data_IF_149170363102
#
_entry.id   IF_149170363102
#
_cell.length_a   1.000
_cell.length_b   1.000
_cell.length_c   1.000
_cell.angle_alpha   90.00
_cell.angle_beta   90.00
_cell.angle_gamma   90.00
#
_symmetry.space_group_name_H-M   'P 1'
#
loop_
_entity.id
_entity.type
_entity.pdbx_description
1 polymer ?
#
# COMPACT_ATOMS: atom_id res chain seq x y z
N UNK A 1 -8.04 0.37 -1.63
CA UNK A 1 -8.69 1.05 -2.54
C UNK A 1 -7.94 0.59 -4.04
N UNK A 2 -9.16 -0.06 -4.99
CA UNK A 2 -8.06 0.08 -6.29
C UNK A 2 -8.34 1.20 -7.00
N UNK A 3 -7.23 1.60 -7.96
CA UNK A 3 -7.87 2.76 -8.66
C UNK A 3 -6.81 2.32 -9.76
N UNK A 4 -7.29 3.60 -11.01
CA UNK A 4 -6.44 3.89 -11.94
C UNK A 4 -5.82 5.27 -12.29
N UNK A 5 -4.82 5.22 -12.23
CA UNK A 5 -3.57 6.36 -12.25
C UNK A 5 -3.20 6.44 -13.56
N UNK A 6 -2.71 7.84 -13.93
CA UNK A 6 -1.57 7.50 -15.25
C UNK A 6 -0.15 7.41 -14.29
N UNK A 7 1.35 7.07 -15.41
CA UNK A 7 1.83 6.89 -14.87
C UNK A 7 2.98 7.81 -14.28
N UNK A 8 2.40 9.05 -14.75
CA UNK A 8 3.26 10.90 -14.32
C UNK A 8 2.41 10.98 -12.87
N UNK A 9 1.31 10.54 -12.97
CA UNK A 9 0.34 10.43 -11.14
C UNK A 9 1.74 9.64 -10.28
N UNK A 10 1.91 8.34 -10.97
CA UNK A 10 2.27 6.85 -10.11
C UNK A 10 3.73 7.55 -9.65
N UNK A 11 4.39 8.23 -10.87
CA UNK A 11 5.67 8.55 -10.26
C UNK A 11 5.71 9.89 -9.46
N UNK A 12 5.03 10.84 -9.57
CA UNK A 12 4.51 12.33 -8.62
C UNK A 12 4.22 11.34 -7.06
N UNK A 13 3.49 10.84 -6.83
CA UNK A 13 3.53 9.86 -5.95
C UNK A 13 4.69 8.97 -4.91
N UNK A 14 5.47 8.32 -5.93
CA UNK A 14 6.57 8.14 -5.43
C UNK A 14 7.52 9.16 -4.92
N UNK A 15 7.94 9.78 -5.60
CA UNK A 15 8.91 10.73 -5.46
C UNK A 15 8.70 11.89 -4.70
N UNK A 16 7.80 11.95 -3.97
CA UNK A 16 6.95 13.01 -2.87
C UNK A 16 6.96 12.15 -1.69
N UNK A 17 6.89 10.62 -1.85
CA UNK A 17 7.03 9.49 -0.57
C UNK A 17 8.62 9.43 -0.38
N UNK A 18 9.29 9.89 -1.04
CA UNK A 18 10.77 9.62 -1.06
C UNK A 18 11.11 10.84 -0.38
N UNK A 19 10.83 11.96 -1.34
CA UNK A 19 11.67 13.63 -0.19
C UNK A 19 10.79 13.82 0.79
N UNK A 20 9.48 13.16 1.09
CA UNK A 20 8.92 13.40 2.60
C UNK A 20 9.80 12.20 3.46
N UNK A 21 10.54 11.52 3.40
CA UNK A 21 10.88 10.57 4.12
C UNK A 21 12.92 10.89 4.57
N UNK A 22 13.30 11.29 3.15
CA UNK A 22 14.50 12.28 3.41
C UNK A 22 14.42 13.30 4.18
N UNK A 23 13.10 13.77 4.82
CA UNK A 23 13.69 15.08 5.24
C UNK A 23 13.85 14.48 7.34
N UNK A 24 14.45 16.02 7.57
CA UNK A 24 14.59 15.55 9.50
C UNK A 24 14.03 15.09 9.90
N UNK A 25 13.27 13.76 10.20
CA UNK A 25 12.49 13.41 11.20
C UNK A 25 11.05 12.07 11.06
N UNK A 26 11.99 12.00 9.88
CA UNK A 26 11.39 10.62 8.98
C UNK A 26 9.86 11.08 8.77
N UNK A 27 9.29 12.10 8.03
CA UNK A 27 7.82 12.39 7.45
C UNK A 27 6.82 10.81 7.70
N UNK A 28 5.88 10.90 8.05
CA UNK A 28 5.12 9.61 8.12
C UNK A 28 4.19 9.68 6.39
N UNK A 29 4.37 8.53 5.63
CA UNK A 29 3.94 8.51 4.55
C UNK A 29 4.82 8.11 3.17
N UNK A 30 6.27 7.65 3.51
CA UNK A 30 6.39 6.44 2.74
C UNK A 30 5.82 5.85 2.30
N UNK A 31 5.75 5.54 1.00
CA UNK A 31 5.11 4.69 0.15
C UNK A 31 5.91 2.86 -0.24
N UNK A 32 5.41 1.92 0.60
CA UNK A 32 5.79 0.28 0.00
C UNK A 32 5.52 0.16 -1.31
N UNK A 33 6.87 -0.20 -2.27
CA UNK A 33 6.03 -0.12 -3.27
C UNK A 33 6.26 -2.10 -3.33
N UNK A 34 5.44 -2.30 -4.40
CA UNK A 34 5.58 -3.59 -4.74
C UNK A 34 6.87 -4.43 -5.59
N UNK A 35 7.10 -5.45 -5.56
CA UNK A 35 8.15 -6.14 -5.41
C UNK A 35 8.71 -6.08 -7.44
N UNK A 36 7.67 -6.36 -7.94
CA UNK A 36 7.52 -5.41 -9.62
C UNK A 36 7.76 -3.88 -10.01
N UNK A 37 8.28 -3.68 -8.91
CA UNK A 37 8.42 -2.21 -8.99
C UNK A 37 9.95 -1.70 -8.99
N UNK A 38 10.59 -1.01 -9.76
CA UNK A 38 12.09 -0.57 -9.80
C UNK A 38 11.87 0.85 -9.33
N UNK A 39 12.55 1.55 -9.05
CA UNK A 39 13.01 2.85 -8.31
C UNK A 39 14.48 3.08 -7.97
N UNK A 40 15.16 4.21 -8.52
CA UNK A 40 16.21 4.62 -8.15
C UNK A 40 16.01 6.04 -7.27
N UNK A 41 16.98 6.50 -6.05
CA UNK A 41 17.36 6.87 -5.82
C UNK A 41 17.76 8.42 -6.74
N UNK A 42 17.56 9.61 -6.33
CA UNK A 42 18.36 11.07 -7.30
C UNK A 42 19.56 11.12 -6.37
N UNK A 43 20.60 11.46 -7.09
CA UNK A 43 22.06 11.70 -6.53
C UNK A 43 22.47 12.66 -5.84
N UNK A 44 21.14 13.70 -5.74
CA UNK A 44 21.26 14.97 -4.79
C UNK A 44 20.56 15.22 -3.56
N UNK A 45 19.85 14.18 -2.85
CA UNK A 45 19.50 13.93 -2.06
C UNK A 45 17.98 14.46 -1.85
N UNK A 46 16.72 13.59 -1.75
CA UNK A 46 15.65 13.95 -1.51
C UNK A 46 14.03 13.83 -2.27
N UNK A 47 15.22 12.88 -3.75
CA UNK A 47 14.14 12.71 -4.97
C UNK A 47 14.27 11.05 -4.94
N UNK A 48 13.18 10.94 -5.71
CA UNK A 48 13.31 9.10 -6.44
C UNK A 48 12.52 9.15 -7.52
N UNK A 49 13.05 7.93 -8.52
CA UNK A 49 12.63 8.16 -10.00
C UNK A 49 12.02 6.65 -10.26
N UNK A 50 10.82 6.80 -10.00
CA UNK A 50 10.22 5.11 -10.52
C UNK A 50 10.52 5.01 -11.98
N UNK A 51 11.88 3.67 -12.27
CA UNK A 51 11.68 3.29 -13.17
C UNK A 51 10.98 2.21 -13.89
N UNK A 52 10.90 1.43 -13.71
CA UNK A 52 9.61 0.49 -14.14
C UNK A 52 8.45 -0.09 -13.04
N UNK A 53 7.78 -0.55 -14.02
CA UNK A 53 6.28 -1.31 -13.48
C UNK A 53 6.23 -2.33 -13.98
N UNK A 54 6.21 -3.76 -12.84
CA UNK A 54 6.07 -5.23 -13.43
C UNK A 54 6.79 -5.42 -15.05
N UNK A 55 8.45 -4.83 -14.60
CA UNK A 55 9.35 -5.23 -15.59
C UNK A 55 9.24 -4.30 -17.08
N UNK A 56 8.38 -3.64 -17.34
CA UNK A 56 8.57 -2.59 -18.14
C UNK A 56 9.01 -1.12 -17.95
N UNK A 57 9.26 -0.28 -18.56
CA UNK A 57 9.34 1.08 -18.51
C UNK A 57 8.37 2.11 -17.74
N UNK A 58 8.63 2.43 -17.06
CA UNK A 58 7.66 3.80 -16.77
C UNK A 58 6.84 4.73 -17.83
N UNK A 59 6.00 4.60 -18.60
CA UNK A 59 5.82 5.29 -19.12
C UNK A 59 4.32 6.14 -18.61
N UNK A 60 4.59 7.50 -18.61
CA UNK A 60 4.23 8.55 -18.15
C UNK A 60 2.45 8.92 -18.83
N UNK A 61 2.41 8.26 -19.68
CA UNK A 61 0.65 8.50 -20.48
C UNK A 61 -0.63 7.42 -19.98
N UNK A 62 0.37 5.90 -19.96
CA UNK A 62 -0.22 4.69 -19.72
C UNK A 62 -0.52 5.12 -18.20
N UNK A 63 -2.00 4.18 -18.48
CA UNK A 63 -3.06 3.90 -17.23
C UNK A 63 -2.40 3.19 -16.80
N UNK A 64 -2.16 2.83 -15.32
CA UNK A 64 -1.56 1.93 -14.50
C UNK A 64 -2.74 1.23 -13.58
N UNK A 65 -3.14 0.05 -13.20
CA UNK A 65 -4.20 -0.64 -12.21
C UNK A 65 -3.50 -0.48 -10.75
N UNK A 66 -3.76 0.35 -9.64
CA UNK A 66 -2.86 0.35 -8.65
C UNK A 66 -3.99 -0.15 -7.36
N UNK A 67 -2.91 -0.45 -6.59
CA UNK A 67 -3.97 -0.95 -4.75
C UNK A 67 -3.19 -0.07 -4.05
N UNK A 68 -4.09 1.25 -3.57
CA UNK A 68 -3.57 2.04 -2.64
C UNK A 68 -4.67 2.10 -1.31
N UNK A 69 -3.80 2.37 -0.02
CA UNK A 69 -5.02 2.21 1.29
C UNK A 69 -5.51 3.73 1.24
N UNK A 70 -7.18 3.06 1.17
CA UNK A 70 -7.83 4.42 0.86
C UNK A 70 -7.51 5.77 1.88
N UNK A 71 -7.34 5.67 2.76
CA UNK A 71 -6.70 6.71 3.96
C UNK A 71 -6.01 7.57 2.65
N UNK A 72 -4.85 7.03 2.14
CA UNK A 72 -3.88 7.59 1.37
C UNK A 72 -4.56 8.74 0.48
N UNK A 73 -5.39 8.35 0.35
CA UNK A 73 -6.35 8.98 -0.87
C UNK A 73 -7.15 10.19 -0.09
N UNK A 74 -7.11 10.33 1.04
CA UNK A 74 -7.94 11.28 2.18
C UNK A 74 -7.61 11.93 2.60
N UNK A 75 -5.93 12.01 2.48
CA UNK A 75 -5.22 13.30 2.97
C UNK A 75 -4.46 12.45 3.85
N UNK A 76 -4.55 11.40 4.68
CA UNK A 76 -4.07 10.52 5.68
C UNK A 76 -2.11 10.58 4.77
N UNK A 77 -1.21 10.65 5.42
CA UNK A 77 -0.11 10.67 5.36
C UNK A 77 0.76 11.73 3.94
N UNK A 78 -0.15 12.58 3.78
CA UNK A 78 -0.41 14.35 2.77
C UNK A 78 0.56 13.72 2.06
N UNK A 79 0.37 12.66 0.84
CA UNK A 79 0.82 12.64 -0.06
C UNK A 79 0.10 13.06 -1.69
N UNK A 80 0.52 14.48 -1.61
CA UNK A 80 -0.58 15.53 -2.61
C UNK A 80 -0.56 14.98 -3.68
N UNK A 81 0.26 14.10 -4.33
CA UNK A 81 -0.36 13.78 -5.89
C UNK A 81 -1.32 13.02 -5.84
N UNK A 82 -1.41 11.60 -4.47
CA UNK A 82 -2.52 11.33 -4.88
C UNK A 82 -3.83 11.91 -4.05
N UNK A 83 -3.98 12.88 -3.37
CA UNK A 83 -4.66 13.25 -2.95
C UNK A 83 -5.68 14.09 -3.90
N UNK A 84 -5.08 14.84 -5.21
CA UNK A 84 -5.30 15.82 -6.18
C UNK A 84 -5.93 14.73 -6.79
N UNK A 85 -5.30 13.80 -7.06
CA UNK A 85 -6.01 12.23 -8.05
C UNK A 85 -6.92 12.60 -7.61
N UNK A 86 -7.34 11.93 -6.11
CA UNK A 86 -8.47 11.75 -5.88
C UNK A 86 -9.73 12.54 -6.01
N UNK A 87 -8.88 14.07 -5.88
CA UNK A 87 -10.40 15.00 -5.77
C UNK A 87 -10.25 15.31 -6.91
N UNK A 88 -9.71 15.06 -8.54
CA UNK A 88 -9.57 15.64 -9.41
C UNK A 88 -10.55 14.85 -9.90
N UNK A 89 -11.44 15.62 -11.56
CA UNK A 89 -12.05 15.18 -12.20
C UNK A 89 -12.22 13.62 -13.02
N UNK A 90 -11.06 12.92 -12.60
CA UNK A 90 -10.49 11.53 -13.16
C UNK A 90 -10.88 10.52 -12.04
N UNK A 91 -11.17 11.06 -10.70
CA UNK A 91 -11.76 10.04 -9.47
C UNK A 91 -12.94 9.24 -9.55
N UNK A 92 -13.27 9.17 -10.91
CA UNK A 92 -14.52 8.07 -11.00
C UNK A 92 -14.27 6.96 -10.80
N UNK A 93 -12.72 6.78 -10.73
CA UNK A 93 -12.51 5.22 -9.97
C UNK A 93 -11.70 5.29 -8.65
N UNK A 94 -12.39 5.96 -7.56
CA UNK A 94 -12.35 5.97 -6.10
C UNK A 94 -13.55 5.49 -5.55
N UNK A 95 -13.59 4.36 -5.30
CA UNK A 95 -14.74 3.42 -4.58
C UNK A 95 -14.81 4.40 -3.02
N UNK A 96 -16.18 4.53 -2.73
CA UNK A 96 -16.60 4.61 -2.15
C UNK A 96 -16.37 4.65 -0.42
N UNK A 97 -15.97 5.41 0.75
CA UNK A 97 -15.00 4.39 1.96
C UNK A 97 -16.19 3.46 2.47
N UNK A 98 -17.17 3.25 2.13
CA UNK A 98 -18.08 1.99 2.41
C UNK A 98 -17.57 0.62 1.90
N UNK A 99 -17.32 0.84 0.90
CA UNK A 99 -16.62 0.01 -0.39
C UNK A 99 -15.06 -0.17 -0.37
N UNK A 100 -14.09 0.55 0.68
CA UNK A 100 -13.05 0.33 0.84
C UNK A 100 -12.68 -0.69 2.29
N UNK A 101 -11.85 -1.59 2.00
CA UNK A 101 -11.49 -2.52 2.92
C UNK A 101 -10.55 -2.16 4.14
N UNK A 102 -10.92 -1.72 5.28
CA UNK A 102 -9.92 -1.04 6.25
C UNK A 102 -8.20 -1.92 5.75
N UNK A 103 -7.58 -1.27 5.97
CA UNK A 103 -6.21 -1.89 5.64
C UNK A 103 -5.61 -2.82 7.12
N UNK A 104 -6.19 -2.38 8.51
CA UNK A 104 -6.00 -3.44 9.27
C UNK A 104 -6.33 -4.41 8.68
N UNK A 105 -7.70 -4.78 8.20
CA UNK A 105 -8.25 -6.02 7.55
C UNK A 105 -7.69 -6.69 6.53
N UNK A 106 -6.82 -5.97 5.98
CA UNK A 106 -5.63 -6.90 5.20
C UNK A 106 -4.62 -7.14 5.92
N UNK A 107 -3.94 -6.36 6.14
CA UNK A 107 -3.21 -6.39 7.47
C UNK A 107 -3.20 -7.98 7.85
N UNK A 108 -3.94 -7.81 8.89
CA UNK A 108 -4.64 -8.80 10.12
C UNK A 108 -4.68 -10.37 9.23
N UNK A 109 -5.81 -10.44 7.63
CA UNK A 109 -5.81 -11.39 6.45
C UNK A 109 -4.20 -12.01 6.05
N UNK A 110 -3.25 -10.94 5.97
CA UNK A 110 -1.84 -11.31 5.16
C UNK A 110 -1.08 -11.84 6.35
N UNK A 111 -1.47 -11.46 7.42
CA UNK A 111 -0.67 -12.14 9.02
C UNK A 111 -0.85 -13.34 9.39
N UNK A 112 -2.38 -13.15 9.45
CA UNK A 112 -2.60 -14.68 10.19
C UNK A 112 -2.52 -16.12 9.46
N UNK A 113 -2.05 -16.28 7.84
CA UNK A 113 -1.17 -17.53 7.46
C UNK A 113 0.24 -17.87 8.09
N UNK A 114 0.86 -16.77 8.97
CA UNK A 114 2.14 -16.61 9.33
C UNK A 114 2.27 -16.82 10.69
N UNK A 115 1.18 -16.84 11.41
CA UNK A 115 0.63 -17.23 12.61
C UNK A 115 0.89 -18.61 13.34
N UNK A 116 -0.01 -19.48 12.00
CA UNK A 116 0.30 -20.94 12.14
C UNK A 116 1.59 -20.85 12.17
N UNK A 117 2.87 -20.44 11.43
CA UNK A 117 4.05 -20.83 10.88
C UNK A 117 5.07 -20.47 12.54
N UNK A 118 4.41 -19.53 13.17
CA UNK A 118 5.03 -18.89 13.95
C UNK A 118 4.84 -19.36 15.31
N UNK A 119 3.32 -20.01 16.35
CA UNK A 119 3.22 -20.79 16.86
C UNK A 119 3.43 -22.03 16.68
N UNK A 120 3.93 -22.79 17.83
CA UNK A 120 4.40 -24.50 18.40
C UNK A 120 3.06 -24.88 17.87
N UNK A 121 3.21 -26.69 16.92
CA UNK A 121 1.91 -27.18 16.30
C UNK A 121 1.02 -27.29 17.85
N UNK A 122 1.41 -27.34 18.58
CA UNK A 122 0.45 -27.60 19.69
C UNK A 122 -0.45 -26.88 20.02
N UNK A 123 0.33 -25.44 20.25
CA UNK A 123 -0.66 -24.03 20.68
C UNK A 123 -1.78 -23.88 19.57
N UNK A 124 -1.25 -23.89 18.29
CA UNK A 124 -2.19 -23.83 17.24
C UNK A 124 -3.37 -24.50 17.15
N UNK A 125 -3.14 -26.03 17.58
CA UNK A 125 -3.88 -27.05 17.63
C UNK A 125 -5.36 -27.36 18.86
N UNK A 126 -4.58 -26.52 19.95
CA UNK A 126 -5.41 -26.10 21.11
C UNK A 126 -6.29 -25.01 21.18
N UNK A 127 -5.75 -23.78 20.36
CA UNK A 127 -6.58 -22.80 20.14
C UNK A 127 -7.56 -22.62 18.62
N UNK A 128 -7.01 -23.61 17.54
CA UNK A 128 -7.94 -23.64 16.50
C UNK A 128 -8.92 -24.56 16.91
N UNK A 129 -9.99 -24.26 16.90
CA UNK A 129 -10.67 -25.47 18.04
C UNK A 129 -11.58 -25.96 16.65
N UNK A 130 -12.01 -25.28 16.11
CA UNK A 130 -12.69 -25.28 15.05
C UNK A 130 -11.91 -25.87 13.55
N UNK A 131 -11.01 -26.13 13.62
CA UNK A 131 -9.80 -26.72 12.58
C UNK A 131 -9.96 -26.11 11.13
N UNK A 132 -10.40 -24.59 11.01
CA UNK A 132 -10.43 -24.00 9.60
C UNK A 132 -8.87 -23.43 9.62
N UNK A 133 -7.53 -23.63 10.33
CA UNK A 133 -6.27 -23.39 9.49
C UNK A 133 -6.30 -22.11 10.39
N UNK A 134 -7.21 -20.68 10.86
CA UNK A 134 -6.94 -20.05 11.58
C UNK A 134 -7.57 -19.51 12.64
N UNK A 135 -6.73 -18.72 13.67
CA UNK A 135 -7.03 -18.45 14.61
C UNK A 135 -8.01 -17.23 14.82
N UNK A 136 -9.09 -17.34 15.15
CA UNK A 136 -10.27 -16.53 16.10
C UNK A 136 -9.63 -15.58 17.13
N UNK A 137 -10.16 -14.73 16.93
CA UNK A 137 -9.33 -13.88 18.47
C UNK A 137 -10.33 -14.23 19.26
N UNK A 138 -11.90 -14.39 19.10
CA UNK A 138 -12.91 -15.14 20.17
C UNK A 138 -12.40 -16.41 20.69
N UNK A 139 -11.51 -16.98 20.24
CA UNK A 139 -11.23 -18.50 20.42
C UNK A 139 -10.09 -18.56 20.95
N UNK A 140 -8.96 -17.01 21.09
CA UNK A 140 -8.17 -17.31 21.55
C UNK A 140 -8.25 -17.27 23.37
N UNK A 141 -7.78 -17.88 24.28
CA UNK A 141 -7.51 -17.69 25.89
C UNK A 141 -6.79 -17.19 26.32
#
# INVERSE_FOLDING_TARGET
>A
ATGSLRGETLQAAVAHSRAAAASAGGAPGFLQLDDKMEWAADAEGGGGRLLRVAGEALDPERVYRVVVPYHSLNGMHRNQPLIDWANGKQSWGVPHSSLAQPLKDVVVRAARGRVREQLPEKDFAENDKDRRGCLDCAQIR
#
